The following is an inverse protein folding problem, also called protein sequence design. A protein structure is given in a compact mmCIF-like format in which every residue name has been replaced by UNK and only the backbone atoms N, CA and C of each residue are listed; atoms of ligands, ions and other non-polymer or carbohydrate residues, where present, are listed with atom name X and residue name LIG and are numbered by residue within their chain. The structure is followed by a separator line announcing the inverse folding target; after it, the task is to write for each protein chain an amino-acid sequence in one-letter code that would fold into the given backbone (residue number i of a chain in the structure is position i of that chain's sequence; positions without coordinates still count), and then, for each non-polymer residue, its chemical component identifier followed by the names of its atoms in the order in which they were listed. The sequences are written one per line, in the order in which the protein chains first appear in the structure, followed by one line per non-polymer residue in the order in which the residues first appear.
data_IF_218163698513
#
_entry.id   IF_218163698513
#
_cell.length_a   1.000
_cell.length_b   1.000
_cell.length_c   1.000
_cell.angle_alpha   90.00
_cell.angle_beta   90.00
_cell.angle_gamma   90.00
#
_symmetry.space_group_name_H-M   'P 1'
#
loop_
_entity.id
_entity.type
_entity.pdbx_description
1 polymer ?
#
# COMPACT_ATOMS: atom_id res chain seq x y z
N UNK A 1 -13.85 -5.47 39.93
CA UNK A 1 -12.29 -5.52 38.83
C UNK A 1 -12.73 -6.15 37.20
N UNK A 2 -13.15 -7.56 37.69
CA UNK A 2 -13.45 -8.10 36.33
C UNK A 2 -14.58 -8.18 35.22
N UNK A 3 -15.60 -7.36 35.83
CA UNK A 3 -16.67 -6.76 34.87
C UNK A 3 -16.40 -5.84 33.75
N UNK A 4 -15.59 -4.86 34.34
CA UNK A 4 -15.69 -3.67 33.57
C UNK A 4 -14.06 -4.19 32.16
N UNK A 5 -13.02 -5.20 32.83
CA UNK A 5 -12.37 -5.70 31.73
C UNK A 5 -13.24 -6.36 30.47
N UNK A 6 -14.24 -6.98 30.86
CA UNK A 6 -14.97 -8.24 30.14
C UNK A 6 -15.91 -6.81 29.02
N UNK A 7 -16.58 -6.25 29.67
CA UNK A 7 -17.15 -5.30 28.96
C UNK A 7 -16.32 -4.21 27.88
N UNK A 8 -14.57 -3.66 28.68
CA UNK A 8 -14.24 -3.12 27.39
C UNK A 8 -13.64 -4.29 26.31
N UNK A 9 -13.16 -5.55 26.52
CA UNK A 9 -12.50 -6.39 25.72
C UNK A 9 -14.21 -6.95 24.32
N UNK A 10 -15.50 -6.91 24.88
CA UNK A 10 -16.42 -7.21 23.83
C UNK A 10 -16.70 -5.87 23.16
N UNK A 11 -16.21 -4.35 23.66
CA UNK A 11 -16.55 -3.31 22.90
C UNK A 11 -15.27 -2.92 21.88
N UNK A 12 -14.36 -3.33 22.14
CA UNK A 12 -13.37 -3.58 21.30
C UNK A 12 -13.26 -4.36 20.02
N UNK A 13 -13.92 -5.19 20.50
CA UNK A 13 -14.21 -6.42 19.31
C UNK A 13 -15.55 -6.36 19.01
N UNK A 14 -16.46 -4.95 19.08
CA UNK A 14 -17.48 -4.91 18.20
C UNK A 14 -16.98 -3.62 17.58
N UNK A 15 -16.08 -2.65 17.58
CA UNK A 15 -15.30 -2.02 17.00
C UNK A 15 -14.49 -2.37 15.98
N UNK A 16 -13.93 -3.57 16.34
CA UNK A 16 -12.85 -4.34 15.25
C UNK A 16 -13.74 -5.28 14.65
N UNK A 17 -14.36 -5.75 14.49
CA UNK A 17 -15.48 -6.06 13.31
C UNK A 17 -16.36 -4.93 12.39
N UNK A 18 -16.73 -3.90 13.64
CA UNK A 18 -17.66 -2.86 12.18
C UNK A 18 -16.47 -2.36 11.70
N UNK A 19 -15.14 -2.20 11.97
CA UNK A 19 -14.09 -1.51 11.49
C UNK A 19 -13.85 -2.33 10.21
N UNK A 20 -13.65 -3.74 10.46
CA UNK A 20 -13.69 -4.53 9.37
C UNK A 20 -13.17 -4.46 7.94
N UNK A 21 -14.38 -4.04 7.59
CA UNK A 21 -14.46 -3.48 5.87
C UNK A 21 -13.40 -1.67 5.86
N UNK A 22 -13.23 -1.51 6.74
CA UNK A 22 -11.69 -0.09 6.44
C UNK A 22 -10.90 -0.50 6.73
N UNK A 23 -10.82 -1.71 7.53
CA UNK A 23 -9.36 -1.85 7.88
C UNK A 23 -8.67 -2.91 6.49
N UNK A 24 -9.58 -3.69 5.76
CA UNK A 24 -9.08 -4.49 4.52
C UNK A 24 -8.89 -3.39 3.57
N UNK A 25 -9.89 -2.46 3.77
CA UNK A 25 -10.15 -1.59 2.24
C UNK A 25 -8.15 -0.77 2.71
N UNK A 26 -8.61 -0.26 3.71
CA UNK A 26 -6.80 0.19 4.12
C UNK A 26 -5.69 -0.41 3.58
N UNK A 27 -5.85 -2.25 3.97
CA UNK A 27 -4.67 -2.90 3.51
C UNK A 27 -4.61 -2.69 2.35
N UNK A 28 -6.02 -2.91 1.09
CA UNK A 28 -5.59 -3.20 -0.22
C UNK A 28 -5.51 -2.04 -0.61
N UNK A 29 -5.65 -0.74 -0.35
CA UNK A 29 -5.07 0.19 -0.94
C UNK A 29 -3.90 0.11 -0.46
N UNK A 30 -3.23 0.07 0.59
CA UNK A 30 -1.85 0.43 1.37
C UNK A 30 -0.72 -0.36 0.37
N UNK A 31 -1.33 -1.94 -0.02
CA UNK A 31 -0.68 -3.10 -0.64
C UNK A 31 -0.63 -2.47 -2.44
N UNK A 32 -1.70 -2.18 -2.98
CA UNK A 32 -1.69 -1.30 -4.49
C UNK A 32 -1.08 -0.46 -4.47
N UNK A 33 -0.96 0.34 -3.26
CA UNK A 33 -0.09 1.76 -3.44
C UNK A 33 1.56 1.40 -3.40
N UNK A 34 1.90 -0.03 -2.66
CA UNK A 34 2.77 -0.50 -2.05
C UNK A 34 3.61 -0.99 -3.68
N UNK A 35 2.67 -1.60 -4.76
CA UNK A 35 2.75 -2.69 -6.04
C UNK A 35 3.31 -1.16 -6.95
N UNK A 36 2.25 -0.02 -7.02
CA UNK A 36 2.72 0.95 -7.67
C UNK A 36 4.07 1.49 -7.71
N UNK A 37 4.57 1.63 -6.49
CA UNK A 37 6.19 2.17 -6.17
C UNK A 37 6.85 1.11 -6.61
N UNK A 38 6.38 0.15 -6.11
CA UNK A 38 7.46 -1.19 -6.81
C UNK A 38 7.66 -1.20 -8.23
N UNK A 39 6.31 -0.76 -9.05
CA UNK A 39 6.18 -1.33 -10.44
C UNK A 39 7.38 0.30 -11.16
N UNK A 40 7.15 1.40 -10.62
CA UNK A 40 7.84 2.59 -11.18
C UNK A 40 9.52 2.29 -10.71
N UNK A 41 9.85 1.74 -10.00
CA UNK A 41 11.39 1.64 -9.61
C UNK A 41 11.86 0.52 -10.06
N UNK A 42 10.79 -0.35 -11.06
CA UNK A 42 11.40 -1.32 -11.88
C UNK A 42 11.25 -2.68 -11.32
N UNK A 43 10.61 -3.12 -9.85
CA UNK A 43 11.06 -4.04 -9.10
C UNK A 43 10.32 -5.42 -9.65
N UNK A 44 8.74 -4.79 -10.60
CA UNK A 44 7.84 -5.39 -11.05
C UNK A 44 7.61 -5.26 -12.54
N UNK A 45 6.88 -6.04 -14.00
CA UNK A 45 6.51 -5.55 -15.14
C UNK A 45 5.43 -6.75 -15.08
N UNK A 46 4.36 -5.22 -15.64
CA UNK A 46 2.71 -6.19 -16.05
C UNK A 46 3.10 -6.74 -17.37
N UNK A 47 3.91 -6.37 -18.25
CA UNK A 47 3.96 -6.95 -19.58
C UNK A 47 5.21 -7.93 -19.98
N UNK A 48 5.23 -8.77 -19.02
CA UNK A 48 6.37 -9.84 -19.06
C UNK A 48 7.47 -9.08 -18.90
N UNK A 49 8.81 -9.43 -19.98
CA UNK A 49 10.61 -9.19 -19.45
C UNK A 49 10.76 -7.51 -19.63
N UNK A 50 9.95 -6.63 -19.95
CA UNK A 50 9.91 -5.47 -20.41
C UNK A 50 9.84 -4.20 -19.25
N UNK A 51 10.54 -3.32 -19.47
CA UNK A 51 10.11 -2.50 -17.91
C UNK A 51 10.08 -0.55 -18.30
N UNK A 52 8.77 -0.94 -19.25
CA UNK A 52 9.03 0.68 -20.45
C UNK A 52 8.54 1.25 -19.87
N UNK A 53 7.56 1.50 -18.36
CA UNK A 53 7.30 2.85 -18.11
C UNK A 53 7.97 3.03 -16.84
N UNK A 54 9.21 1.85 -16.13
CA UNK A 54 10.47 2.61 -15.41
C UNK A 54 10.85 3.38 -16.33
N UNK A 55 11.42 2.97 -17.86
CA UNK A 55 12.22 3.41 -18.51
C UNK A 55 11.87 4.70 -19.07
N UNK A 56 10.47 4.72 -19.47
CA UNK A 56 9.58 6.32 -19.53
C UNK A 56 10.08 7.48 -18.14
N UNK A 57 9.98 6.86 -17.38
CA UNK A 57 9.73 7.85 -16.25
C UNK A 57 11.19 7.81 -15.52
N UNK A 58 12.14 6.86 -15.91
CA UNK A 58 13.25 7.61 -15.72
C UNK A 58 13.71 8.70 -16.28
N UNK A 59 13.94 8.38 -17.58
CA UNK A 59 14.01 8.80 -18.72
C UNK A 59 13.09 10.90 -18.52
N UNK A 60 12.17 10.46 -18.38
CA UNK A 60 12.06 12.03 -17.94
C UNK A 60 12.29 12.85 -16.90
N UNK A 61 12.68 12.05 -15.45
CA UNK A 61 13.15 12.76 -14.45
C UNK A 61 14.28 13.28 -14.83
N UNK A 62 15.25 12.41 -15.44
CA UNK A 62 16.76 12.81 -16.40
C UNK A 62 16.37 14.16 -17.45
N UNK A 63 15.46 13.73 -18.06
CA UNK A 63 15.49 15.59 -19.29
C UNK A 63 14.96 16.69 -18.08
N UNK A 64 14.09 16.01 -16.62
CA UNK A 64 14.03 17.56 -16.02
C UNK A 64 15.12 17.97 -15.28
N UNK A 65 15.94 17.29 -15.13
CA UNK A 65 16.82 17.51 -14.81
C UNK A 65 17.39 17.00 -12.92
N UNK A 66 16.09 16.15 -12.78
CA UNK A 66 16.37 15.69 -11.10
C UNK A 66 17.70 14.02 -11.04
N UNK A 67 18.19 14.13 -10.34
CA UNK A 67 19.37 12.89 -9.79
C UNK A 67 18.77 11.56 -9.66
N UNK A 68 19.65 10.75 -10.26
CA UNK A 68 19.26 9.33 -9.89
C UNK A 68 20.39 8.61 -8.85
N UNK A 69 19.76 7.65 -8.24
CA UNK A 69 21.24 6.78 -7.70
C UNK A 69 21.60 6.38 -8.61
#
# INVERSE_FOLDING_TARGET
MTSAGAARARATATTAVGNLPSLIGALVVGLLLFYFVGFDEGATSLFGNTMVVHEFVHDARHFLGFPCH
#
